data_IF_689037955518
#
_entry.id   IF_689037955518
#
_cell.length_a   1.000
_cell.length_b   1.000
_cell.length_c   1.000
_cell.angle_alpha   90.00
_cell.angle_beta   90.00
_cell.angle_gamma   90.00
#
_symmetry.space_group_name_H-M   'P 1'
#
loop_
_entity.id
_entity.type
_entity.pdbx_description
1 polymer ?
#
# COMPACT_ATOMS: atom_id res chain seq x y z
N UNK A 1 19.26 5.66 12.46
CA UNK A 1 19.36 4.18 12.86
C UNK A 1 19.70 3.39 11.58
N UNK A 2 20.34 2.38 12.79
CA UNK A 2 21.40 1.12 12.03
C UNK A 2 20.62 0.13 11.77
N UNK A 3 20.98 -0.58 10.58
CA UNK A 3 21.06 -2.15 10.20
C UNK A 3 20.47 -3.20 11.33
N UNK A 4 21.24 -3.54 12.33
CA UNK A 4 21.13 -3.71 13.46
C UNK A 4 19.96 -3.80 14.54
N UNK A 5 19.60 -2.71 14.27
CA UNK A 5 17.93 -2.12 14.83
C UNK A 5 16.65 -2.64 13.87
N UNK A 6 17.14 -2.89 12.62
CA UNK A 6 16.46 -3.31 11.49
C UNK A 6 16.28 -4.82 11.68
N UNK A 7 17.41 -5.62 11.70
CA UNK A 7 17.50 -6.68 12.10
C UNK A 7 16.62 -7.32 13.19
N UNK A 8 17.00 -6.33 14.24
CA UNK A 8 15.97 -7.01 15.85
C UNK A 8 14.25 -6.73 15.67
N UNK A 9 13.95 -5.46 14.98
CA UNK A 9 12.96 -4.95 14.71
C UNK A 9 12.38 -6.54 13.96
N UNK A 10 12.63 -6.71 12.82
CA UNK A 10 12.66 -7.99 11.79
C UNK A 10 11.86 -9.32 12.64
N UNK A 11 13.40 -9.96 13.59
CA UNK A 11 13.06 -11.24 14.38
C UNK A 11 12.05 -10.96 15.44
N UNK A 12 11.74 -9.62 16.03
CA UNK A 12 10.75 -9.38 16.98
C UNK A 12 9.21 -9.70 16.24
N UNK A 13 9.33 -8.70 15.21
CA UNK A 13 7.96 -8.58 14.06
C UNK A 13 7.34 -9.81 13.86
N UNK A 14 8.52 -11.03 13.34
CA UNK A 14 8.30 -12.22 13.36
C UNK A 14 7.89 -13.20 14.48
N UNK A 15 8.42 -13.07 15.34
CA UNK A 15 7.64 -13.55 16.64
C UNK A 15 6.58 -12.91 17.32
N UNK A 16 6.36 -12.13 16.91
CA UNK A 16 4.86 -11.55 17.70
C UNK A 16 3.96 -11.87 16.44
N UNK A 17 3.76 -11.71 15.44
CA UNK A 17 2.95 -12.44 14.34
C UNK A 17 2.76 -14.31 14.35
N UNK A 18 4.23 -15.08 15.05
CA UNK A 18 4.19 -16.57 15.32
C UNK A 18 3.06 -16.22 16.27
N UNK A 19 3.08 -16.00 17.49
CA UNK A 19 2.27 -15.58 18.34
C UNK A 19 1.10 -16.08 18.64
N UNK A 20 0.44 -14.65 18.08
CA UNK A 20 -0.82 -13.86 17.29
C UNK A 20 -1.49 -15.08 16.48
N UNK A 21 -0.49 -15.82 15.41
CA UNK A 21 -1.18 -16.88 14.88
C UNK A 21 -1.62 -18.20 15.24
N UNK A 22 -0.51 -18.46 16.34
CA UNK A 22 -0.74 -19.13 17.57
C UNK A 22 -2.13 -18.82 18.72
N UNK A 23 -2.16 -18.05 18.77
CA UNK A 23 -3.40 -17.57 19.77
C UNK A 23 -4.34 -17.69 19.16
N UNK A 24 -4.18 -17.44 17.61
CA UNK A 24 -5.82 -17.08 16.71
C UNK A 24 -6.25 -18.32 16.60
N UNK A 25 -5.40 -19.24 16.13
CA UNK A 25 -5.56 -21.20 16.01
C UNK A 25 -6.20 -21.89 17.04
N UNK A 26 -5.32 -21.21 18.73
CA UNK A 26 -6.19 -22.23 19.83
C UNK A 26 -7.51 -21.27 20.15
N UNK A 27 -8.20 -20.26 19.88
CA UNK A 27 -9.38 -19.91 19.85
C UNK A 27 -10.39 -20.32 18.50
N UNK A 28 -9.92 -20.51 17.33
CA UNK A 28 -10.70 -21.09 16.31
C UNK A 28 -10.31 -22.24 16.87
N UNK A 29 -9.77 -23.37 17.22
CA UNK A 29 -10.03 -24.49 17.80
C UNK A 29 -10.81 -24.70 18.74
N UNK A 30 -11.54 -23.88 19.67
CA UNK A 30 -11.68 -23.54 21.35
C UNK A 30 -13.21 -23.42 20.58
N UNK A 31 -13.73 -22.67 19.54
CA UNK A 31 -14.82 -22.14 18.87
C UNK A 31 -15.35 -23.46 18.35
N UNK A 32 -14.65 -24.23 17.15
CA UNK A 32 -15.16 -25.32 16.36
C UNK A 32 -15.49 -26.46 17.46
N UNK A 33 -14.60 -26.91 18.68
CA UNK A 33 -14.80 -27.79 19.31
C UNK A 33 -15.77 -27.75 20.20
N UNK A 34 -16.32 -27.19 20.73
CA UNK A 34 -16.77 -25.94 21.83
C UNK A 34 -16.25 -26.36 23.14
N UNK A 35 -14.79 -26.28 23.01
CA UNK A 35 -13.82 -26.51 23.92
C UNK A 35 -13.76 -25.59 25.19
N UNK A 36 -13.66 -25.07 26.39
CA UNK A 36 -13.31 -23.96 27.07
C UNK A 36 -11.97 -23.43 26.87
N UNK A 37 -11.97 -22.14 26.51
CA UNK A 37 -10.75 -21.37 26.32
C UNK A 37 -9.97 -21.25 27.78
N UNK A 38 -8.78 -21.43 26.71
CA UNK A 38 -7.33 -21.37 27.90
C UNK A 38 -7.74 -20.08 29.42
N UNK A 39 -7.03 -20.35 30.38
CA UNK A 39 -7.03 -19.70 31.33
C UNK A 39 -6.24 -18.27 30.88
N UNK A 40 -5.43 -18.20 30.59
CA UNK A 40 -4.57 -16.93 29.79
C UNK A 40 -4.87 -16.34 28.50
N UNK A 41 -5.60 -16.74 27.39
CA UNK A 41 -6.38 -16.52 26.76
C UNK A 41 -7.61 -15.81 26.77
N UNK A 42 -8.34 -15.95 28.32
CA UNK A 42 -9.34 -15.73 28.14
C UNK A 42 -9.40 -13.76 28.23
N UNK A 43 -8.95 -12.83 28.38
CA UNK A 43 -8.90 -11.51 28.61
C UNK A 43 -8.81 -11.29 27.10
N UNK A 44 -7.87 -11.85 26.13
CA UNK A 44 -7.46 -11.57 25.06
C UNK A 44 -8.67 -12.06 24.04
N UNK A 45 -9.63 -13.10 24.70
CA UNK A 45 -10.35 -13.80 23.42
C UNK A 45 -10.98 -13.35 22.67
N UNK A 46 -12.08 -12.45 23.64
CA UNK A 46 -12.89 -11.39 22.86
C UNK A 46 -12.56 -10.35 21.35
N UNK A 47 -11.05 -9.98 21.66
CA UNK A 47 -10.34 -9.34 20.58
C UNK A 47 -10.40 -10.38 19.63
N UNK A 48 -9.41 -11.09 19.87
CA UNK A 48 -8.83 -12.18 18.60
C UNK A 48 -10.24 -12.84 18.02
N UNK A 49 -11.05 -13.24 18.48
CA UNK A 49 -12.34 -13.55 17.89
C UNK A 49 -12.90 -12.66 17.76
N UNK A 50 -13.17 -11.15 17.38
CA UNK A 50 -13.57 -10.06 16.53
C UNK A 50 -13.03 -10.27 15.38
N UNK A 51 -11.26 -10.06 15.83
CA UNK A 51 -10.57 -10.68 14.28
C UNK A 51 -10.58 -11.16 13.55
N UNK A 52 -10.86 -12.39 13.97
CA UNK A 52 -10.96 -13.98 13.17
C UNK A 52 -12.21 -13.40 12.62
N UNK A 53 -13.57 -13.10 13.38
CA UNK A 53 -14.75 -13.59 12.50
C UNK A 53 -14.90 -11.73 11.33
N UNK A 54 -14.21 -10.52 11.93
CA UNK A 54 -14.03 -9.63 10.93
C UNK A 54 -12.64 -9.89 10.32
N UNK A 55 -12.54 -10.21 9.93
CA UNK A 55 -11.25 -10.46 9.01
C UNK A 55 -11.23 -9.60 7.67
N UNK A 56 -12.60 -8.59 7.57
CA UNK A 56 -12.91 -7.71 6.62
C UNK A 56 -12.41 -6.67 7.84
N UNK A 57 -11.76 -5.94 8.51
CA UNK A 57 -11.55 -4.55 8.14
C UNK A 57 -12.63 -3.21 8.83
N UNK A 58 -12.21 -3.67 10.31
CA UNK A 58 -12.48 -2.35 10.50
C UNK A 58 -10.90 -1.93 10.89
N UNK A 59 -10.55 -1.20 9.93
CA UNK A 59 -9.68 0.10 9.86
C UNK A 59 -9.27 0.16 11.06
N UNK A 60 -8.30 0.07 12.29
CA UNK A 60 -7.79 0.40 13.04
C UNK A 60 -7.78 2.19 13.22
N UNK A 61 -8.21 3.03 13.53
CA UNK A 61 -8.67 4.43 13.51
C UNK A 61 -7.00 4.89 13.67
N UNK A 62 -6.31 4.75 12.79
CA UNK A 62 -4.73 4.73 12.76
C UNK A 62 -5.14 6.52 12.44
N UNK A 63 -3.68 6.99 12.80
CA UNK A 63 -3.14 8.37 12.93
C UNK A 63 -3.47 8.61 11.25
N UNK A 64 -3.79 9.63 10.58
CA UNK A 64 -3.49 9.75 8.99
C UNK A 64 -2.07 9.59 9.00
N UNK A 65 -1.47 8.78 8.08
CA UNK A 65 -0.30 8.75 7.80
C UNK A 65 -0.06 9.53 6.83
N UNK A 66 1.39 10.38 7.38
CA UNK A 66 2.23 11.38 6.48
C UNK A 66 2.77 10.97 5.31
N UNK A 67 1.81 11.04 3.79
CA UNK A 67 2.31 10.34 2.47
C UNK A 67 3.13 11.18 1.99
N UNK A 68 4.03 11.16 0.98
CA UNK A 68 4.78 11.68 0.28
C UNK A 68 5.09 11.14 -0.81
N UNK A 69 5.18 12.50 -1.85
CA UNK A 69 5.27 11.40 -3.21
C UNK A 69 6.96 12.58 -3.82
N UNK A 70 7.54 11.62 -4.03
CA UNK A 70 8.61 12.42 -5.00
C UNK A 70 9.09 11.49 -6.59
N UNK A 71 10.12 12.04 -7.15
CA UNK A 71 10.61 11.42 -8.35
C UNK A 71 11.83 10.50 -8.29
N UNK A 72 11.86 9.99 -9.89
CA UNK A 72 13.45 9.93 -9.67
C UNK A 72 14.49 11.04 -9.67
N UNK A 73 15.57 10.82 -9.83
CA UNK A 73 16.90 11.93 -9.89
C UNK A 73 16.65 12.72 -10.95
N UNK A 74 16.95 13.79 -11.82
CA UNK A 74 16.74 14.54 -12.95
C UNK A 74 14.82 14.53 -13.76
N UNK A 75 14.23 14.48 -13.10
CA UNK A 75 13.05 13.62 -13.40
C UNK A 75 12.71 15.47 -14.96
N UNK A 76 11.78 14.67 -15.77
CA UNK A 76 11.38 15.48 -16.79
C UNK A 76 10.43 16.72 -16.19
N UNK A 77 9.88 16.76 -16.79
CA UNK A 77 8.76 18.30 -16.93
C UNK A 77 7.72 17.32 -16.68
N UNK A 78 7.58 16.34 -17.95
CA UNK A 78 6.15 15.41 -17.41
C UNK A 78 5.69 14.68 -16.25
N UNK A 79 7.11 14.08 -15.96
CA UNK A 79 7.51 13.55 -14.44
C UNK A 79 6.58 14.39 -13.19
N UNK A 80 7.28 15.61 -13.72
CA UNK A 80 7.04 16.50 -12.46
C UNK A 80 5.33 16.54 -12.56
N UNK A 81 5.00 17.03 -13.42
CA UNK A 81 3.54 17.41 -13.65
C UNK A 81 2.60 15.62 -12.98
N UNK A 82 3.29 14.81 -13.15
CA UNK A 82 2.59 13.68 -12.83
C UNK A 82 2.47 13.52 -11.69
N UNK A 83 3.88 14.00 -11.35
CA UNK A 83 3.79 13.35 -9.59
C UNK A 83 3.48 14.77 -8.84
N UNK A 84 2.92 15.72 -9.38
CA UNK A 84 2.32 17.06 -8.74
C UNK A 84 0.65 16.32 -8.14
N UNK A 85 0.36 15.47 -9.91
CA UNK A 85 -0.83 15.36 -10.02
C UNK A 85 -1.24 13.98 -8.89
N UNK A 86 -0.81 13.24 -8.75
CA UNK A 86 -0.58 11.90 -7.94
C UNK A 86 -0.38 12.21 -6.71
N UNK A 87 0.11 13.38 -6.06
CA UNK A 87 0.25 13.43 -4.93
C UNK A 87 -0.79 14.17 -4.27
N UNK A 88 -1.86 15.36 -5.49
CA UNK A 88 -2.72 15.69 -4.85
C UNK A 88 -3.76 14.38 -4.56
N UNK A 89 -3.84 13.74 -5.30
CA UNK A 89 -4.83 12.22 -5.76
C UNK A 89 -4.59 11.78 -4.09
N UNK A 90 -3.37 11.20 -3.42
CA UNK A 90 -3.49 10.49 -2.46
C UNK A 90 -3.75 11.37 -1.34
N UNK A 91 -3.86 12.94 -1.04
CA UNK A 91 -3.57 13.75 -0.31
C UNK A 91 -2.43 13.82 0.21
N UNK A 92 -1.21 13.55 -0.54
CA UNK A 92 0.25 13.60 -0.19
C UNK A 92 0.92 14.89 -0.52
N UNK A 93 1.91 15.06 0.20
CA UNK A 93 2.73 16.45 0.09
C UNK A 93 4.08 16.10 -0.95
N UNK A 94 4.12 16.95 -2.25
CA UNK A 94 5.19 16.38 -3.05
C UNK A 94 6.61 17.33 -2.62
N UNK A 95 7.58 16.03 -3.00
CA UNK A 95 8.82 17.15 -2.12
C UNK A 95 9.78 16.53 -3.61
N UNK A 96 10.29 17.36 -3.93
CA UNK A 96 10.95 17.41 -4.81
C UNK A 96 12.51 16.67 -4.56
N UNK A 97 12.71 16.06 -5.57
CA UNK A 97 13.87 15.23 -5.31
C UNK A 97 15.53 15.67 -5.20
N UNK A 98 15.57 16.54 -6.02
CA UNK A 98 17.02 17.46 -6.62
C UNK A 98 18.06 16.27 -6.63
N UNK A 99 19.59 16.67 -5.44
CA UNK A 99 20.48 15.58 -5.45
C UNK A 99 20.28 14.71 -3.96
N UNK A 100 19.20 14.82 -3.25
CA UNK A 100 18.85 14.10 -2.23
C UNK A 100 18.95 12.50 -2.41
N UNK A 101 20.18 12.02 -0.99
CA UNK A 101 20.39 10.65 -1.06
C UNK A 101 18.67 9.71 -0.48
N UNK A 102 18.67 9.12 -0.95
CA UNK A 102 17.77 8.24 -0.37
C UNK A 102 17.69 8.18 1.45
N UNK A 103 18.93 7.98 1.91
CA UNK A 103 19.03 8.42 3.24
C UNK A 103 18.72 9.52 4.09
N UNK A 104 18.93 10.91 3.00
CA UNK A 104 18.36 12.59 3.10
C UNK A 104 16.76 12.28 3.48
N UNK A 105 16.15 11.59 2.24
CA UNK A 105 15.56 11.56 2.17
C UNK A 105 14.11 10.89 3.38
N UNK A 106 15.01 9.72 3.33
CA UNK A 106 14.24 8.91 4.87
C UNK A 106 14.29 9.79 6.53
N UNK A 107 14.88 10.69 6.13
CA UNK A 107 15.16 11.60 7.33
C UNK A 107 14.20 12.60 8.02
N UNK A 108 13.91 13.02 6.49
CA UNK A 108 12.04 13.82 6.11
C UNK A 108 11.01 13.51 7.00
N UNK A 109 11.18 12.49 7.89
CA UNK A 109 10.14 12.12 8.69
C UNK A 109 8.01 11.71 8.15
N UNK A 110 8.65 10.87 6.84
CA UNK A 110 7.03 10.62 6.21
C UNK A 110 7.07 9.21 6.69
N UNK A 111 5.84 9.39 6.73
CA UNK A 111 5.13 7.80 7.05
C UNK A 111 5.02 6.53 5.75
N UNK A 112 4.74 7.60 4.38
CA UNK A 112 4.86 6.64 3.24
C UNK A 112 5.49 7.03 2.43
N UNK A 113 6.36 6.92 1.66
CA UNK A 113 6.97 7.45 0.58
C UNK A 113 6.49 7.03 -0.64
N UNK A 114 5.55 7.21 -1.83
CA UNK A 114 5.54 7.02 -2.91
C UNK A 114 6.63 7.48 -3.94
N UNK A 115 7.24 6.79 -4.93
CA UNK A 115 8.46 7.64 -6.08
C UNK A 115 8.06 6.71 -7.30
N UNK A 116 8.09 7.84 -8.41
CA UNK A 116 7.91 7.71 -9.73
C UNK A 116 8.97 8.11 -9.83
N UNK A 117 8.83 7.00 -11.42
CA UNK A 117 10.44 7.12 -12.27
C UNK A 117 9.54 7.06 -13.53
N UNK A 118 10.83 7.43 -14.63
CA UNK A 118 9.91 7.27 -16.39
C UNK A 118 11.18 7.09 -16.89
N UNK A 119 10.57 6.50 -18.21
CA UNK A 119 11.69 5.98 -19.28
C UNK A 119 11.10 7.22 -20.45
N UNK A 120 12.12 7.84 -21.01
CA UNK A 120 11.95 8.75 -22.23
C UNK A 120 10.67 9.61 -21.76
N UNK A 121 10.71 10.04 -20.90
CA UNK A 121 9.23 11.44 -20.04
C UNK A 121 7.88 10.67 -19.67
N UNK A 122 8.20 9.50 -19.96
CA UNK A 122 6.88 8.37 -19.68
C UNK A 122 6.98 7.57 -17.98
N UNK A 123 6.00 7.97 -17.65
CA UNK A 123 6.17 7.09 -16.21
C UNK A 123 5.92 5.76 -16.24
N UNK A 124 6.97 5.11 -15.42
CA UNK A 124 6.98 3.57 -15.93
C UNK A 124 7.03 2.65 -14.42
N UNK A 125 7.21 3.50 -13.86
CA UNK A 125 7.60 2.83 -12.17
C UNK A 125 7.18 3.32 -11.64
N UNK A 126 6.86 2.89 -10.31
CA UNK A 126 6.28 3.54 -8.77
C UNK A 126 6.48 2.56 -7.37
N UNK A 127 7.46 2.83 -6.76
CA UNK A 127 7.86 2.28 -5.54
C UNK A 127 7.02 3.09 -4.17
N UNK A 128 6.15 2.03 -3.01
CA UNK A 128 5.47 2.55 -2.16
C UNK A 128 6.34 1.92 -1.15
N UNK A 129 6.83 2.27 -0.62
CA UNK A 129 7.12 2.45 0.97
C UNK A 129 6.85 2.73 1.96
N UNK A 130 6.90 1.95 3.32
CA UNK A 130 6.40 2.30 4.56
C UNK A 130 7.92 2.19 5.41
N UNK A 131 7.69 3.61 6.01
CA UNK A 131 9.08 3.61 7.09
C UNK A 131 8.46 3.49 8.61
N UNK A 132 9.50 3.46 9.66
CA UNK A 132 10.89 3.52 9.32
C UNK A 132 10.76 1.56 8.91
N UNK A 133 11.04 0.85 9.22
CA UNK A 133 10.82 -0.36 8.44
C UNK A 133 9.84 -1.52 8.08
N UNK A 134 8.77 -0.46 7.43
CA UNK A 134 7.38 -1.23 6.71
C UNK A 134 7.90 -2.00 5.59
N UNK A 135 7.19 -2.44 4.90
CA UNK A 135 7.49 -3.10 3.39
C UNK A 135 7.89 -2.35 2.58
N UNK A 136 7.76 -2.81 1.27
CA UNK A 136 7.95 -2.22 -0.05
C UNK A 136 7.56 -2.35 -1.26
N UNK A 137 6.69 -1.99 -1.63
CA UNK A 137 5.94 -2.71 -2.95
C UNK A 137 6.79 -1.73 -4.02
N UNK A 138 7.15 -3.00 -5.03
CA UNK A 138 7.65 -2.62 -6.56
C UNK A 138 6.36 -2.53 -7.70
N UNK A 139 5.98 -1.29 -8.30
CA UNK A 139 4.86 -1.72 -9.59
C UNK A 139 5.26 -1.48 -10.77
N UNK A 140 5.06 -2.21 -12.04
CA UNK A 140 5.53 -1.25 -13.02
C UNK A 140 4.33 -0.65 -13.14
N UNK A 141 3.89 0.56 -14.37
CA UNK A 141 3.61 1.48 -14.77
C UNK A 141 2.93 1.04 -16.23
N UNK A 142 2.01 1.18 -16.61
CA UNK A 142 1.20 1.02 -18.00
C UNK A 142 0.16 1.57 -18.58
N UNK A 143 0.04 2.06 -19.67
CA UNK A 143 -1.41 2.88 -19.97
C UNK A 143 -1.63 4.46 -19.19
N UNK A 144 -0.29 5.10 -18.86
CA UNK A 144 -0.15 5.96 -18.54
C UNK A 144 -0.71 7.41 -19.08
N UNK A 145 -1.98 7.80 -18.42
CA UNK A 145 -2.49 9.11 -19.69
C UNK A 145 -2.21 10.26 -18.24
N UNK A 146 -1.99 11.39 -18.83
CA UNK A 146 -2.45 12.71 -17.76
C UNK A 146 -2.60 13.79 -18.82
N UNK A 147 -3.96 13.99 -18.40
CA UNK A 147 -4.32 15.41 -19.27
C UNK A 147 -3.94 16.82 -18.66
N UNK A 148 -4.12 17.85 -19.44
CA UNK A 148 -3.66 18.99 -18.84
C UNK A 148 -3.91 19.70 -17.62
N UNK A 149 -5.16 19.46 -17.26
CA UNK A 149 -5.99 19.78 -16.34
C UNK A 149 -6.58 19.10 -14.64
N UNK A 150 -6.43 20.04 -14.14
CA UNK A 150 -6.63 19.50 -12.77
C UNK A 150 -7.56 20.27 -11.81
N UNK A 151 -8.83 19.62 -11.86
CA UNK A 151 -9.65 20.61 -11.02
C UNK A 151 -9.36 20.72 -9.78
N UNK A 152 -9.39 21.55 -8.79
CA UNK A 152 -9.12 21.59 -7.08
C UNK A 152 -10.28 20.50 -6.97
N UNK A 153 -10.01 19.97 -5.62
CA UNK A 153 -10.92 18.74 -4.68
C UNK A 153 -10.59 18.91 -3.54
N UNK A 154 -11.64 18.63 -3.09
CA UNK A 154 -11.43 18.00 -1.35
C UNK A 154 -10.52 17.16 -0.95
N UNK A 155 -9.78 17.18 0.02
CA UNK A 155 -9.18 15.98 0.71
C UNK A 155 -9.80 14.80 1.15
N UNK A 156 -11.74 14.82 1.40
CA UNK A 156 -12.04 13.57 1.24
C UNK A 156 -12.46 12.82 0.29
N UNK A 157 -11.77 11.80 0.19
CA UNK A 157 -12.02 10.69 -0.74
C UNK A 157 -12.33 9.46 -0.26
N UNK A 158 -13.45 8.98 -1.14
CA UNK A 158 -14.06 7.23 -0.87
C UNK A 158 -12.82 6.54 -1.41
N UNK A 159 -12.47 5.39 -1.09
CA UNK A 159 -11.33 4.46 -1.18
C UNK A 159 -12.43 3.15 -1.52
N UNK A 160 -12.38 2.99 -2.98
CA UNK A 160 -12.54 1.31 -3.04
C UNK A 160 -11.33 0.96 -3.90
N UNK A 161 -11.59 -0.54 -3.18
CA UNK A 161 -10.15 -1.98 -3.33
C UNK A 161 -11.10 -2.67 -4.02
N UNK A 162 -10.86 -3.56 -4.92
CA UNK A 162 -11.87 -4.51 -5.38
C UNK A 162 -10.86 -5.85 -6.07
N UNK A 163 -10.88 -6.72 -5.43
CA UNK A 163 -10.53 -7.97 -6.31
C UNK A 163 -9.28 -8.33 -5.79
N UNK A 164 -9.30 -7.97 -4.35
CA UNK A 164 -7.81 -8.60 -3.99
C UNK A 164 -8.03 -9.00 -2.89
N UNK A 165 -7.79 -10.55 -3.20
CA UNK A 165 -8.46 -11.48 -2.72
C UNK A 165 -7.09 -12.83 -1.84
N UNK A 166 -6.09 -13.36 -1.92
CA UNK A 166 -4.84 -13.40 -1.96
C UNK A 166 -4.43 -12.68 -0.47
N UNK A 167 -3.15 -13.66 0.40
CA UNK A 167 -2.42 -13.30 1.12
C UNK A 167 -1.47 -11.89 1.00
N UNK A 168 -1.01 -11.81 -0.30
CA UNK A 168 -0.22 -10.37 -0.42
C UNK A 168 -1.46 -9.49 -0.88
N UNK A 169 -2.33 -9.73 -1.77
CA UNK A 169 -3.69 -8.82 -1.93
C UNK A 169 -3.77 -8.37 -0.94
N UNK A 170 -4.41 -8.64 -0.12
CA UNK A 170 -5.10 -8.40 1.29
C UNK A 170 -4.07 -7.28 2.29
N UNK A 171 -2.36 -7.92 2.26
CA UNK A 171 -1.34 -7.48 2.18
C UNK A 171 -1.45 -5.90 1.73
N UNK A 172 -1.62 -5.92 0.59
CA UNK A 172 -1.48 -4.19 -0.28
C UNK A 172 -2.69 -3.70 -0.13
N UNK A 173 -3.88 -4.73 0.25
CA UNK A 173 -5.15 -3.64 0.43
C UNK A 173 -5.47 -3.30 1.92
N UNK A 174 -4.46 -3.78 2.69
CA UNK A 174 -4.64 -2.94 4.40
C UNK A 174 -3.42 -1.61 3.47
N UNK A 175 -1.85 -1.92 3.55
CA UNK A 175 -1.16 -0.93 3.00
C UNK A 175 -1.91 0.41 2.35
N UNK A 176 -2.79 -0.06 1.17
CA UNK A 176 -3.54 1.28 0.27
C UNK A 176 -4.37 1.72 1.42
N UNK A 177 -5.23 1.00 1.88
CA UNK A 177 -6.35 1.80 3.15
C UNK A 177 -5.74 2.52 3.71
N UNK A 178 -4.57 2.15 4.59
CA UNK A 178 -3.97 3.34 5.52
C UNK A 178 -3.26 4.33 5.42
N UNK A 179 -3.11 4.77 3.61
CA UNK A 179 -3.13 5.89 2.98
C UNK A 179 -4.22 6.97 3.21
N UNK A 180 -5.97 6.35 3.26
CA UNK A 180 -7.05 7.11 2.74
C UNK A 180 -7.72 7.28 3.67
N UNK A 181 -8.04 8.44 5.17
CA UNK A 181 -8.53 8.37 5.97
C UNK A 181 -10.25 7.68 5.68
N UNK A 182 -10.66 7.00 6.58
CA UNK A 182 -12.04 6.82 6.56
C UNK A 182 -13.50 7.69 6.57
N UNK A 183 -14.01 7.86 5.43
CA UNK A 183 -15.00 9.08 5.76
C UNK A 183 -16.36 8.60 4.81
N UNK A 184 -17.28 9.13 5.71
CA UNK A 184 -18.52 8.59 5.42
C UNK A 184 -19.32 9.30 4.23
N UNK A 185 -18.52 10.28 4.06
CA UNK A 185 -18.87 11.39 2.71
C UNK A 185 -18.22 11.94 1.99
N UNK A 186 -17.41 11.35 0.66
CA UNK A 186 -16.65 12.23 -0.12
C UNK A 186 -17.11 12.29 -1.41
N UNK A 187 -16.74 13.48 -2.04
CA UNK A 187 -16.45 14.01 -3.44
C UNK A 187 -16.02 13.62 -4.53
N UNK A 188 -15.22 12.87 -3.98
CA UNK A 188 -14.41 12.14 -5.04
C UNK A 188 -14.41 10.63 -4.68
N UNK A 189 -13.71 9.62 -5.29
CA UNK A 189 -13.86 8.10 -5.34
C UNK A 189 -12.43 7.89 -6.18
N UNK A 190 -11.27 7.19 -4.98
CA UNK A 190 -10.52 6.41 -5.92
C UNK A 190 -10.58 5.26 -5.67
N UNK A 191 -10.39 4.44 -7.20
CA UNK A 191 -10.42 3.34 -7.23
C UNK A 191 -9.57 2.36 -7.70
N UNK A 192 -8.89 1.27 -6.53
CA UNK A 192 -7.48 0.45 -7.51
C UNK A 192 -8.72 -1.10 -7.47
N UNK A 193 -9.09 -1.17 -9.27
CA UNK A 193 -9.90 -2.36 -9.11
C UNK A 193 -8.32 -3.81 -9.88
N UNK A 194 -8.92 -4.54 -9.18
CA UNK A 194 -7.71 -5.51 -9.49
C UNK A 194 -7.95 -6.24 -10.89
N UNK A 195 -7.74 -6.65 -11.75
CA UNK A 195 -8.15 -7.77 -12.54
C UNK A 195 -6.66 -8.32 -13.37
N UNK A 196 -6.92 -9.70 -13.31
CA UNK A 196 -5.90 -10.45 -13.58
C UNK A 196 -4.35 -10.13 -12.86
N UNK A 197 -4.19 -10.01 -12.26
CA UNK A 197 -2.70 -9.20 -11.36
C UNK A 197 -2.55 -7.76 -11.69
N UNK A 198 -3.44 -6.87 -12.59
CA UNK A 198 -2.88 -5.64 -13.08
C UNK A 198 -4.24 -5.05 -12.39
N UNK A 199 -3.52 -4.23 -11.43
CA UNK A 199 -4.11 -3.01 -10.82
C UNK A 199 -4.46 -2.05 -11.34
N UNK A 200 -5.91 -1.28 -12.22
CA UNK A 200 -6.29 -0.37 -12.44
C UNK A 200 -6.69 0.81 -11.86
N UNK A 201 -5.91 1.70 -12.07
CA UNK A 201 -5.98 2.75 -11.29
C UNK A 201 -7.12 3.92 -11.83
N UNK A 202 -8.09 4.25 -11.08
CA UNK A 202 -9.22 5.28 -11.32
C UNK A 202 -9.48 6.71 -10.92
N UNK A 203 -9.95 7.97 -10.99
CA UNK A 203 -10.13 8.35 -10.07
C UNK A 203 -11.39 8.89 -10.43
N UNK A 204 -12.35 9.54 -9.58
CA UNK A 204 -13.89 9.80 -10.28
C UNK A 204 -14.15 10.81 -9.30
N UNK A 205 -15.24 11.78 -9.64
CA UNK A 205 -15.40 13.28 -8.95
C UNK A 205 -17.34 13.10 -8.82
N UNK A 206 -18.23 13.37 -7.41
CA UNK A 206 -19.22 12.69 -7.20
C UNK A 206 -20.06 13.72 -7.04
N UNK A 207 -19.98 15.28 -8.12
CA UNK A 207 -20.73 16.38 -7.46
C UNK A 207 -21.77 15.53 -8.03
N UNK A 208 -22.02 15.57 -9.53
CA UNK A 208 -23.79 15.39 -10.25
C UNK A 208 -23.62 14.10 -10.99
N UNK A 209 -22.80 13.92 -11.65
CA UNK A 209 -22.57 12.52 -12.70
C UNK A 209 -21.07 12.58 -12.10
N UNK A 210 -20.69 10.71 -11.79
CA UNK A 210 -19.66 10.32 -12.08
C UNK A 210 -18.32 10.77 -13.13
N UNK A 211 -17.53 11.83 -13.03
CA UNK A 211 -16.50 12.06 -14.36
C UNK A 211 -15.23 11.24 -13.90
N UNK A 212 -14.75 10.81 -14.78
CA UNK A 212 -13.53 10.34 -14.75
C UNK A 212 -12.15 11.27 -14.51
N UNK A 213 -11.53 11.28 -13.85
CA UNK A 213 -10.34 12.69 -13.86
C UNK A 213 -9.17 12.10 -14.59
N UNK A 214 -8.35 13.02 -15.17
CA UNK A 214 -7.73 13.35 -16.05
C UNK A 214 -6.04 11.95 -15.98
N UNK A 215 -6.21 11.58 -14.67
CA UNK A 215 -4.71 10.65 -14.59
C UNK A 215 -5.76 8.94 -14.48
N UNK A 216 -4.99 8.43 -15.30
CA UNK A 216 -4.75 6.94 -15.60
C UNK A 216 -3.92 6.32 -15.73
N UNK A 217 -3.86 5.17 -14.89
CA UNK A 217 -2.50 4.07 -15.39
C UNK A 217 -2.83 2.39 -14.92
N UNK A 218 -2.51 2.02 -15.23
CA UNK A 218 -2.29 0.51 -14.64
C UNK A 218 -0.97 -0.05 -14.28
N UNK A 219 -1.28 -0.60 -13.04
CA UNK A 219 -0.10 -1.02 -12.27
C UNK A 219 -0.01 -2.57 -12.41
N UNK A 220 1.34 -3.03 -12.30
CA UNK A 220 1.23 -4.62 -11.70
C UNK A 220 2.34 -4.22 -11.02
N UNK A 221 2.77 -5.06 -9.98
CA UNK A 221 3.20 -5.90 -8.93
C UNK A 221 4.19 -6.63 -9.54
N UNK A 222 5.14 -6.37 -8.99
CA UNK A 222 6.67 -6.95 -9.33
C UNK A 222 7.46 -7.62 -8.42
N UNK A 223 7.63 -7.34 -7.47
CA UNK A 223 8.31 -7.11 -6.40
C UNK A 223 7.50 -6.56 -4.65
N UNK A 224 7.84 -7.47 -3.79
CA UNK A 224 7.76 -7.11 -2.18
C UNK A 224 8.67 -7.59 -2.13
N UNK A 225 8.84 -6.51 -0.43
CA UNK A 225 10.14 -6.47 0.14
C UNK A 225 10.02 -6.33 1.62
N UNK A 226 9.99 -6.91 2.48
CA UNK A 226 10.01 -7.16 3.90
C UNK A 226 11.41 -6.03 4.24
N UNK A 227 10.91 -4.47 4.06
CA UNK A 227 11.57 -3.37 4.51
C UNK A 227 11.56 -2.37 3.56
N UNK A 228 12.13 -0.77 4.34
CA UNK A 228 11.87 0.49 4.07
C UNK A 228 12.95 0.48 2.42
N UNK A 229 12.41 1.51 1.44
CA UNK A 229 13.69 1.72 0.77
C UNK A 229 15.28 1.93 1.01
N UNK A 230 15.09 2.14 2.56
CA UNK A 230 17.04 2.87 3.34
C UNK A 230 17.15 1.07 3.36
N UNK A 231 16.28 -0.03 3.98
CA UNK A 231 16.65 -0.60 4.56
C UNK A 231 15.83 -1.91 4.13
N UNK A 232 16.42 -2.14 2.70
CA UNK A 232 16.08 -3.59 2.13
C UNK A 232 16.24 -4.56 2.50
N UNK A 233 15.04 -5.53 3.16
CA UNK A 233 15.36 -7.05 3.66
C UNK A 233 14.95 -7.88 3.00
N UNK A 234 15.13 -8.89 3.50
CA UNK A 234 14.44 -10.23 1.91
C UNK A 234 12.98 -10.20 1.19
N UNK A 235 12.89 -10.92 0.01
CA UNK A 235 12.19 -10.72 -0.57
C UNK A 235 10.85 -11.50 -0.17
N UNK A 236 9.84 -10.59 -0.25
CA UNK A 236 9.02 -11.46 0.48
C UNK A 236 7.88 -11.99 -1.12
N UNK A 237 8.15 -11.17 -1.71
CA UNK A 237 7.87 -12.18 -2.90
C UNK A 237 8.19 -11.69 -4.41
N UNK A 238 8.42 -12.09 -5.57
CA UNK A 238 8.90 -11.68 -7.16
C UNK A 238 8.23 -12.09 -8.30
N UNK A 239 8.07 -11.47 -8.98
CA UNK A 239 7.76 -11.98 -10.45
C UNK A 239 8.95 -12.90 -11.28
N UNK A 240 8.42 -14.07 -11.18
CA UNK A 240 9.31 -14.49 -11.53
C UNK A 240 8.83 -15.17 -13.55
N UNK A 241 9.11 -14.04 -14.14
CA UNK A 241 8.31 -14.56 -15.84
C UNK A 241 9.08 -15.68 -16.27
N UNK A 242 9.80 -16.61 -16.08
CA UNK A 242 10.36 -17.44 -17.06
C UNK A 242 10.22 -18.67 -16.57
N UNK A 243 8.66 -18.34 -16.03
CA UNK A 243 8.15 -20.35 -15.24
C UNK A 243 7.02 -20.65 -16.25
N UNK A 244 6.67 -21.89 -16.57
CA UNK A 244 5.89 -22.11 -17.35
C UNK A 244 4.26 -21.72 -16.56
N UNK A 245 3.97 -21.87 -15.55
CA UNK A 245 2.80 -21.38 -14.33
C UNK A 245 2.80 -19.66 -14.47
N UNK A 246 3.89 -19.36 -14.89
CA UNK A 246 3.88 -17.78 -14.68
C UNK A 246 2.66 -17.28 -14.69
N UNK A 247 1.80 -17.31 -16.16
CA UNK A 247 0.52 -16.80 -16.39
C UNK A 247 -0.54 -17.59 -15.55
N UNK A 248 -0.71 -18.55 -14.67
CA UNK A 248 -1.76 -19.48 -14.41
C UNK A 248 -2.26 -19.16 -12.70
N UNK A 249 -0.90 -18.13 -12.20
CA UNK A 249 -1.02 -17.84 -10.93
C UNK A 249 -1.47 -16.58 -10.70
N UNK A 250 -2.30 -16.20 -10.05
CA UNK A 250 -2.95 -15.05 -9.45
C UNK A 250 -2.17 -14.71 -7.93
N UNK A 251 -1.42 -13.55 -8.47
CA UNK A 251 -1.16 -13.09 -6.88
C UNK A 251 -1.54 -11.55 -5.75
N UNK A 252 -2.36 -10.84 -6.36
CA UNK A 252 -3.22 -10.32 -5.97
C UNK A 252 -4.73 -10.50 -5.64
#
# INVERSE_FOLDING_TARGET
MGRKEFREYLKRKESEEKELERKKAIIKDSYLNNKPVPFHLRSEARELMDEIIYETGQQRVSKPLNVYVTTSRDPSSRLKQFAKHLSLILNASSVTRGSMTIKELAEQNFDVLVMVGESHGQANSLILTYFPYGPTFYFSLHNVRLLSRTKPFSTKALLILENFGTDIGLKLKQNLSYMFPSVEKGKRVVVFHNKDDIIRFRHYFLEHNPEEDTIRFDMKLYKVMKGSLEFEGDPEWELRAFINTASKNNVL
#
